data_IF_654698025905
#
_entry.id   IF_654698025905
#
_cell.length_a   1.000
_cell.length_b   1.000
_cell.length_c   1.000
_cell.angle_alpha   90.00
_cell.angle_beta   90.00
_cell.angle_gamma   90.00
#
_symmetry.space_group_name_H-M   'P 1'
#
loop_
_entity.id
_entity.type
_entity.pdbx_description
1 polymer ?
#
# COMPACT_ATOMS: atom_id res chain seq x y z
N UNK A 1 -7.46 -54.61 1.33
CA UNK A 1 -6.26 -52.84 1.90
C UNK A 1 -6.08 -52.34 0.64
N UNK A 2 -6.46 -51.00 0.47
CA UNK A 2 -6.44 -50.20 -0.34
C UNK A 2 -7.30 -49.93 -1.43
N UNK A 3 -8.53 -49.29 -1.85
CA UNK A 3 -9.60 -48.97 -2.86
C UNK A 3 -10.27 -47.84 -2.33
N UNK A 4 -10.19 -47.15 -1.39
CA UNK A 4 -11.69 -46.16 -1.22
C UNK A 4 -10.78 -44.62 -1.36
N UNK A 5 -9.43 -44.32 -1.73
CA UNK A 5 -9.40 -42.98 -2.07
C UNK A 5 -9.00 -42.69 -3.32
N UNK A 6 -10.15 -42.60 -4.47
CA UNK A 6 -9.99 -42.03 -5.65
C UNK A 6 -11.29 -41.19 -6.00
N UNK A 7 -12.06 -41.32 -5.18
CA UNK A 7 -13.72 -40.47 -5.16
C UNK A 7 -14.08 -38.80 -4.65
N UNK A 8 -12.81 -38.88 -3.89
CA UNK A 8 -13.20 -37.39 -2.84
C UNK A 8 -12.53 -36.78 -3.46
N UNK A 9 -11.40 -36.62 -4.78
CA UNK A 9 -10.16 -35.59 -5.44
C UNK A 9 -11.18 -34.04 -5.95
N UNK A 10 -12.71 -34.64 -6.49
CA UNK A 10 -13.12 -33.06 -7.69
C UNK A 10 -13.49 -31.86 -6.90
N UNK A 11 -14.27 -32.36 -5.68
CA UNK A 11 -14.98 -31.30 -4.79
C UNK A 11 -14.32 -30.19 -3.99
N UNK A 12 -12.85 -30.49 -3.73
CA UNK A 12 -11.88 -29.45 -3.29
C UNK A 12 -11.29 -28.43 -4.28
N UNK A 13 -11.24 -28.79 -5.39
CA UNK A 13 -10.46 -27.86 -6.56
C UNK A 13 -11.14 -26.79 -6.19
N UNK A 14 -13.23 -26.72 -6.00
CA UNK A 14 -13.93 -25.76 -6.29
C UNK A 14 -13.66 -24.79 -5.34
N UNK A 15 -13.74 -25.40 -4.22
CA UNK A 15 -13.52 -24.55 -2.63
C UNK A 15 -11.85 -23.54 -2.70
N UNK A 16 -11.25 -24.46 -2.92
CA UNK A 16 -9.93 -23.98 -3.29
C UNK A 16 -9.70 -22.65 -4.17
N UNK A 17 -10.33 -22.79 -5.38
CA UNK A 17 -10.57 -21.66 -6.45
C UNK A 17 -10.88 -20.95 -6.12
N UNK A 18 -12.24 -21.06 -5.42
CA UNK A 18 -13.35 -19.87 -4.35
C UNK A 18 -12.48 -19.12 -3.36
N UNK A 19 -11.94 -19.51 -2.73
CA UNK A 19 -10.82 -19.36 -1.26
C UNK A 19 -9.81 -18.32 -1.57
N UNK A 20 -9.24 -19.08 -3.01
CA UNK A 20 -8.28 -18.23 -3.79
C UNK A 20 -8.90 -16.50 -3.95
N UNK A 21 -9.88 -16.98 -4.66
CA UNK A 21 -10.44 -15.70 -5.13
C UNK A 21 -10.78 -14.54 -4.80
N UNK A 22 -11.51 -15.31 -3.21
CA UNK A 22 -11.57 -14.37 -2.43
C UNK A 22 -10.56 -13.44 -1.64
N UNK A 23 -9.82 -14.64 -1.75
CA UNK A 23 -8.46 -13.55 -1.18
C UNK A 23 -7.96 -12.77 -2.12
N UNK A 24 -8.01 -13.10 -3.38
CA UNK A 24 -7.43 -11.86 -4.48
C UNK A 24 -8.22 -11.04 -4.05
N UNK A 25 -9.59 -10.58 -4.13
CA UNK A 25 -10.41 -9.76 -3.94
C UNK A 25 -9.94 -8.78 -2.75
N UNK A 26 -10.05 -9.55 -1.53
CA UNK A 26 -9.25 -8.35 0.00
C UNK A 26 -7.98 -8.02 -0.17
N UNK A 27 -7.25 -7.93 -1.40
CA UNK A 27 -5.84 -7.49 -1.50
C UNK A 27 -5.62 -6.23 -2.36
N UNK A 28 -6.90 -5.93 -3.60
CA UNK A 28 -7.19 -5.20 -4.35
C UNK A 28 -7.71 -3.73 -3.35
N UNK A 29 -7.82 -3.64 -2.38
CA UNK A 29 -8.12 -1.87 -1.33
C UNK A 29 -7.09 -1.26 -0.80
N UNK A 30 -5.99 -1.50 -0.85
CA UNK A 30 -4.67 -1.22 -0.62
C UNK A 30 -3.97 -0.11 -1.40
N UNK A 31 -4.63 0.99 -1.23
CA UNK A 31 -4.11 2.12 -2.14
C UNK A 31 -3.49 2.56 -1.09
N UNK A 32 -2.25 2.32 -1.02
CA UNK A 32 -1.38 3.40 -0.42
C UNK A 32 -0.89 4.52 -1.22
N UNK A 33 -1.08 5.65 -0.59
CA UNK A 33 -0.32 7.18 -0.99
C UNK A 33 0.76 7.21 -1.33
N UNK A 34 1.41 7.85 -2.26
CA UNK A 34 2.58 7.19 -2.50
C UNK A 34 3.17 9.05 -2.58
N UNK A 35 3.66 8.87 -0.54
CA UNK A 35 4.33 10.09 -0.64
C UNK A 35 5.40 10.68 -1.61
N UNK A 36 5.86 10.48 -2.26
CA UNK A 36 7.52 10.47 -3.37
C UNK A 36 7.56 12.25 -3.25
N UNK A 37 7.02 12.99 -3.29
CA UNK A 37 7.39 14.38 -3.45
C UNK A 37 8.17 14.68 -1.96
N UNK A 38 7.59 14.32 -0.86
CA UNK A 38 8.01 14.54 0.37
C UNK A 38 9.08 13.50 1.14
N UNK A 39 9.21 12.27 0.27
CA UNK A 39 10.38 11.65 0.76
C UNK A 39 11.68 12.12 -0.05
N UNK A 40 11.49 12.85 -1.64
CA UNK A 40 12.64 13.25 -2.17
C UNK A 40 13.01 14.68 -1.96
N UNK A 41 12.12 15.15 -1.14
CA UNK A 41 13.06 16.48 -0.53
C UNK A 41 13.69 15.96 0.95
N UNK A 42 13.36 15.23 2.02
CA UNK A 42 14.01 14.56 2.71
C UNK A 42 15.15 14.01 2.88
N UNK A 43 15.28 13.41 1.07
CA UNK A 43 16.66 13.13 0.65
C UNK A 43 17.55 14.08 0.24
N UNK A 44 17.48 15.58 0.06
CA UNK A 44 18.18 16.46 -0.47
C UNK A 44 18.95 16.82 0.62
N UNK A 45 20.12 17.02 0.14
CA UNK A 45 21.49 16.91 1.85
C UNK A 45 21.35 18.44 2.49
N UNK A 46 20.87 19.54 1.48
CA UNK A 46 20.29 20.56 2.43
C UNK A 46 18.57 20.23 3.60
N UNK A 47 18.37 19.13 3.79
CA UNK A 47 17.31 18.56 4.62
C UNK A 47 17.24 18.96 5.96
N UNK A 48 18.43 18.10 6.32
CA UNK A 48 19.01 17.89 7.89
C UNK A 48 18.48 19.80 8.37
N UNK A 49 19.48 20.75 7.58
CA UNK A 49 19.94 21.86 7.75
C UNK A 49 18.54 22.58 7.70
N UNK A 50 17.56 22.57 7.02
CA UNK A 50 16.14 23.33 7.32
C UNK A 50 15.32 22.87 8.58
N UNK A 51 15.42 21.50 9.06
CA UNK A 51 14.59 20.58 9.60
C UNK A 51 15.63 21.00 11.31
N UNK A 52 16.83 21.42 11.08
CA UNK A 52 17.37 21.94 12.93
C UNK A 52 17.09 23.73 12.86
N UNK A 53 17.09 24.41 11.72
CA UNK A 53 16.72 25.82 12.03
C UNK A 53 16.03 26.16 11.80
N UNK A 54 14.87 25.44 11.35
CA UNK A 54 13.35 25.80 11.38
C UNK A 54 12.94 24.35 11.45
N UNK A 55 12.48 24.26 12.53
CA UNK A 55 11.27 22.75 12.84
C UNK A 55 10.27 22.84 12.16
N UNK A 56 9.81 23.28 13.12
CA UNK A 56 7.93 23.91 12.89
C UNK A 56 7.75 24.16 11.34
N UNK A 57 8.13 25.27 10.86
CA UNK A 57 7.87 25.43 9.22
C UNK A 57 8.38 24.16 8.39
N UNK A 58 9.51 23.52 9.04
CA UNK A 58 9.68 22.32 7.67
C UNK A 58 9.01 21.24 7.74
N UNK A 59 7.94 21.12 9.56
CA UNK A 59 6.85 20.24 9.73
C UNK A 59 5.69 20.63 8.66
N UNK A 60 5.53 22.01 8.93
CA UNK A 60 4.23 22.50 7.99
C UNK A 60 4.14 22.52 6.62
N UNK A 61 5.06 22.47 6.07
CA UNK A 61 6.00 22.68 4.52
C UNK A 61 5.64 21.14 4.34
N UNK A 62 6.38 20.02 4.91
CA UNK A 62 6.04 18.25 4.55
C UNK A 62 4.42 18.07 4.66
N UNK A 63 3.51 18.22 6.04
CA UNK A 63 2.09 18.03 5.71
C UNK A 63 1.41 19.14 4.62
N UNK A 64 1.92 20.53 4.34
CA UNK A 64 1.21 20.90 3.01
C UNK A 64 1.48 20.53 1.84
N UNK A 65 2.66 19.60 1.85
CA UNK A 65 3.31 18.74 0.25
C UNK A 65 2.36 17.49 0.28
N UNK A 66 1.83 16.90 1.63
CA UNK A 66 1.51 15.24 1.54
C UNK A 66 0.17 15.94 1.53
N UNK A 67 -0.20 16.64 1.80
CA UNK A 67 -2.12 16.80 1.38
C UNK A 67 -2.40 17.40 0.21
N UNK A 68 -1.21 18.21 -0.32
CA UNK A 68 -0.98 18.58 -1.95
C UNK A 68 -1.21 17.13 -2.84
N UNK A 69 -0.46 16.23 -2.64
CA UNK A 69 0.00 15.15 -3.20
C UNK A 69 -1.17 14.21 -3.29
N UNK A 70 -1.88 14.12 -1.49
CA UNK A 70 -3.13 13.38 -1.99
C UNK A 70 -4.32 14.18 -2.49
N UNK A 71 -4.47 15.17 -2.52
CA UNK A 71 -5.48 16.03 -3.53
C UNK A 71 -5.37 15.64 -4.72
N UNK A 72 -3.95 15.64 -5.45
CA UNK A 72 -3.29 15.44 -6.98
C UNK A 72 -3.80 13.95 -7.28
N UNK A 73 -3.65 13.26 -6.20
CA UNK A 73 -3.58 11.23 -6.29
C UNK A 73 -5.36 10.78 -6.28
N UNK A 74 -5.98 11.91 -6.02
CA UNK A 74 -8.00 11.34 -5.98
C UNK A 74 -8.25 11.81 -7.29
N UNK A 75 -8.43 10.25 -7.66
CA UNK A 75 -9.11 10.44 -8.68
C UNK A 75 -10.74 10.85 -9.26
N UNK A 76 -11.09 11.92 -10.01
CA UNK A 76 -12.73 12.49 -9.91
C UNK A 76 -13.11 11.12 -10.07
#
# INVERSE_FOLDING_TARGET
MRLICLENKKHDSGVLLKMLLLMLLLISGCKSVKLENSQRLMNHPEFPKAAMEAPEFTREVLKTINKLEYELERPE
#
